data_IF_424833920284
#
_entry.id   IF_424833920284
#
_cell.length_a   1.000
_cell.length_b   1.000
_cell.length_c   1.000
_cell.angle_alpha   90.00
_cell.angle_beta   90.00
_cell.angle_gamma   90.00
#
_symmetry.space_group_name_H-M   'P 1'
#
loop_
_entity.id
_entity.type
_entity.pdbx_description
1 polymer ?
#
# COMPACT_ATOMS: atom_id res chain seq x y z
N UNK A 1 13.80 -10.53 13.14
CA UNK A 1 14.86 -9.19 12.70
C UNK A 1 13.83 -8.06 12.26
N UNK A 2 14.60 -7.00 12.16
CA UNK A 2 13.88 -5.51 11.78
C UNK A 2 13.88 -5.64 10.29
N UNK A 3 12.97 -5.04 9.35
CA UNK A 3 12.93 -4.64 8.34
C UNK A 3 13.21 -3.13 8.63
N UNK A 4 13.39 -2.47 6.93
CA UNK A 4 13.29 -1.37 6.91
C UNK A 4 12.56 -0.68 5.43
N UNK A 5 11.29 -0.04 5.96
CA UNK A 5 10.64 -0.16 4.54
C UNK A 5 10.66 1.21 4.04
N UNK A 6 11.09 1.75 2.64
CA UNK A 6 11.37 3.17 2.48
C UNK A 6 9.91 3.75 2.10
N UNK A 7 9.73 4.52 2.94
CA UNK A 7 7.77 4.82 3.06
C UNK A 7 7.81 5.83 1.59
N UNK A 8 7.09 5.64 0.62
CA UNK A 8 6.91 6.46 -0.35
C UNK A 8 8.29 6.22 -1.27
N UNK A 9 9.08 5.65 -0.80
CA UNK A 9 10.32 5.09 -1.65
C UNK A 9 11.33 6.15 -0.68
N UNK A 10 12.65 6.68 -1.58
CA UNK A 10 13.51 7.64 -1.00
C UNK A 10 12.72 8.87 -1.18
N UNK A 11 11.57 9.39 -0.13
CA UNK A 11 11.19 10.44 -0.26
C UNK A 11 11.62 11.63 0.31
N UNK A 12 13.03 11.28 1.39
CA UNK A 12 13.93 12.82 1.50
C UNK A 12 14.62 12.93 0.33
N UNK A 13 14.97 12.19 -0.69
CA UNK A 13 16.01 12.62 -1.66
C UNK A 13 15.40 12.63 -2.92
N UNK A 14 14.14 12.06 -3.49
CA UNK A 14 13.93 12.80 -4.43
C UNK A 14 11.70 12.31 -3.87
N UNK A 15 11.40 12.78 -4.99
CA UNK A 15 9.90 13.27 -5.45
C UNK A 15 9.53 11.70 -4.84
N UNK A 16 8.42 12.21 -3.48
CA UNK A 16 7.47 10.73 -3.25
C UNK A 16 6.77 9.58 -4.14
N UNK A 17 6.39 8.50 -3.99
CA UNK A 17 5.98 7.29 -4.76
C UNK A 17 6.41 7.55 -6.46
N UNK A 18 7.68 8.33 -7.00
CA UNK A 18 7.85 8.05 -8.44
C UNK A 18 9.17 6.89 -8.61
N UNK A 19 9.04 6.70 -9.68
CA UNK A 19 10.21 5.69 -10.05
C UNK A 19 11.43 5.97 -9.96
N UNK A 20 11.70 7.33 -9.66
CA UNK A 20 13.07 7.48 -9.30
C UNK A 20 13.16 7.46 -7.49
N UNK A 21 12.37 7.41 -6.63
CA UNK A 21 12.42 7.20 -5.14
C UNK A 21 12.24 5.70 -4.85
N UNK A 22 11.64 4.81 -5.60
CA UNK A 22 11.71 3.60 -5.61
C UNK A 22 13.17 3.02 -6.22
N UNK A 23 13.55 3.20 -7.48
CA UNK A 23 15.20 3.34 -7.09
C UNK A 23 15.61 3.33 -6.56
N UNK A 24 15.91 4.29 -6.34
CA UNK A 24 16.91 5.28 -5.32
C UNK A 24 16.89 4.44 -3.98
N UNK A 25 15.60 3.96 -3.60
CA UNK A 25 15.12 3.40 -2.49
C UNK A 25 15.90 1.87 -2.26
N UNK A 26 15.91 1.23 -3.33
CA UNK A 26 16.77 -0.05 -3.68
C UNK A 26 18.17 0.39 -3.51
N UNK A 27 18.23 0.76 -4.29
CA UNK A 27 20.05 1.20 -4.58
C UNK A 27 20.43 1.82 -3.10
N UNK A 28 19.88 2.49 -1.90
CA UNK A 28 20.29 2.20 -0.83
C UNK A 28 20.13 1.53 0.26
N UNK A 29 20.17 0.04 -0.27
CA UNK A 29 19.91 -0.77 0.32
C UNK A 29 18.52 -1.15 1.18
N UNK A 30 17.33 -0.67 1.51
CA UNK A 30 16.62 -0.80 2.07
C UNK A 30 15.85 -2.13 1.68
N UNK A 31 15.60 -3.06 2.49
CA UNK A 31 14.86 -4.22 2.58
C UNK A 31 13.59 -3.95 2.08
N UNK A 32 12.58 -3.02 1.78
CA UNK A 32 11.38 -2.32 0.86
C UNK A 32 11.22 -1.56 1.04
N UNK A 33 10.03 -1.11 -0.22
CA UNK A 33 9.63 0.08 -0.14
C UNK A 33 8.00 0.15 0.00
N UNK A 34 7.08 1.62 0.29
CA UNK A 34 5.92 1.53 0.29
C UNK A 34 5.34 2.58 -0.27
N UNK A 35 4.20 2.15 -1.07
CA UNK A 35 4.01 2.68 -2.04
C UNK A 35 2.31 3.36 -2.21
N UNK A 36 1.59 3.92 -2.34
CA UNK A 36 0.33 4.31 -2.34
C UNK A 36 -0.71 3.92 -3.76
N UNK A 37 -1.67 3.61 -3.58
CA UNK A 37 -1.81 3.00 -5.09
C UNK A 37 -3.21 3.70 -4.91
N UNK A 38 -3.90 4.56 -5.92
CA UNK A 38 -5.32 5.06 -6.26
C UNK A 38 -5.41 4.69 -7.81
N UNK A 39 -6.69 5.17 -7.85
CA UNK A 39 -7.67 4.87 -9.60
C UNK A 39 -7.75 5.52 -10.44
N UNK A 40 -7.57 5.92 -11.85
CA UNK A 40 -7.56 6.77 -12.45
C UNK A 40 -9.05 6.97 -13.10
N UNK A 41 -9.43 7.80 -13.84
CA UNK A 41 -10.74 7.76 -14.37
C UNK A 41 -11.00 6.93 -15.26
N UNK A 42 -10.32 6.37 -16.04
CA UNK A 42 -10.09 5.27 -17.16
C UNK A 42 -9.74 3.74 -16.35
N UNK A 43 -9.98 3.65 -15.18
CA UNK A 43 -9.78 2.31 -14.85
C UNK A 43 -8.25 2.21 -14.36
N UNK A 44 -7.09 3.10 -14.39
CA UNK A 44 -5.45 2.39 -14.95
C UNK A 44 -5.33 2.79 -13.58
N UNK A 45 -4.27 1.78 -13.06
CA UNK A 45 -3.86 2.12 -11.06
C UNK A 45 -2.21 2.53 -11.59
N UNK A 46 -2.68 3.58 -10.44
CA UNK A 46 -1.25 4.63 -10.37
C UNK A 46 -0.99 5.36 -9.50
N UNK A 47 0.19 5.66 -9.02
CA UNK A 47 0.82 5.82 -7.62
C UNK A 47 0.79 7.02 -7.31
N UNK A 48 0.07 7.59 -6.28
CA UNK A 48 0.20 8.71 -5.34
C UNK A 48 -0.40 8.99 -3.90
N UNK A 49 -0.03 9.48 -3.33
CA UNK A 49 -0.30 9.23 -2.15
C UNK A 49 -1.88 10.28 -1.96
N UNK A 50 -1.96 11.69 -2.15
CA UNK A 50 -3.10 12.13 -2.04
C UNK A 50 -3.80 11.89 -3.38
N UNK A 51 -5.86 12.26 -2.86
CA UNK A 51 -6.56 11.79 -4.53
C UNK A 51 -6.57 13.21 -5.03
N UNK A 52 -6.16 14.09 -4.72
CA UNK A 52 -5.98 15.02 -5.33
C UNK A 52 -4.25 15.30 -6.00
N UNK A 53 -4.17 16.14 -6.89
CA UNK A 53 -2.58 16.60 -8.10
C UNK A 53 -2.88 18.01 -7.55
N UNK A 54 -1.33 18.21 -7.07
CA UNK A 54 -0.85 19.71 -7.05
C UNK A 54 -1.91 21.17 -7.63
N UNK A 55 -2.04 20.54 -9.02
CA UNK A 55 -2.98 21.46 -9.81
C UNK A 55 -4.58 21.31 -9.06
N UNK A 56 -5.24 21.21 -8.19
CA UNK A 56 -6.65 20.29 -7.60
C UNK A 56 -7.06 19.53 -8.28
N UNK A 57 -6.66 18.99 -9.58
CA UNK A 57 -7.71 17.62 -9.98
C UNK A 57 -7.82 16.61 -9.59
N UNK A 58 -8.94 15.97 -8.84
CA UNK A 58 -9.13 14.37 -8.45
C UNK A 58 -8.31 13.66 -9.64
N UNK A 59 -7.32 12.70 -9.22
CA UNK A 59 -7.04 11.89 -9.42
C UNK A 59 -8.18 10.54 -10.77
N UNK A 60 -9.03 10.14 -9.91
CA UNK A 60 -10.08 9.57 -10.15
C UNK A 60 -11.23 10.26 -11.47
N UNK A 61 -10.76 11.35 -11.36
CA UNK A 61 -11.42 12.37 -12.62
C UNK A 61 -10.69 12.50 -13.19
N UNK A 62 -9.47 12.25 -13.60
CA UNK A 62 -8.79 12.55 -14.43
C UNK A 62 -7.70 11.23 -15.28
N UNK A 63 -7.74 10.87 -16.27
CA UNK A 63 -7.32 9.80 -17.44
C UNK A 63 -5.68 9.81 -17.13
N UNK A 64 -5.76 8.36 -17.23
CA UNK A 64 -3.98 8.49 -16.89
C UNK A 64 -2.78 8.78 -18.02
N UNK A 65 -3.24 8.87 -19.04
CA UNK A 65 -2.63 9.83 -19.92
C UNK A 65 -2.64 11.23 -19.87
N UNK A 66 -3.45 11.78 -19.10
CA UNK A 66 -3.43 13.14 -18.43
C UNK A 66 -2.96 13.48 -17.18
N UNK A 67 -2.34 12.80 -16.65
CA UNK A 67 -1.99 12.90 -15.41
C UNK A 67 -0.50 13.42 -15.42
N UNK A 68 0.15 14.22 -14.67
CA UNK A 68 1.70 14.38 -14.49
C UNK A 68 2.55 13.66 -14.65
N UNK A 69 4.04 13.43 -15.71
CA UNK A 69 4.42 12.48 -15.65
C UNK A 69 5.04 11.26 -14.62
N UNK A 70 5.39 12.33 -13.67
CA UNK A 70 5.85 12.20 -12.49
C UNK A 70 4.72 11.03 -11.44
N UNK A 71 3.36 10.77 -12.02
CA UNK A 71 2.73 9.65 -11.22
C UNK A 71 2.53 9.16 -12.34
N UNK A 72 3.11 7.59 -11.81
CA UNK A 72 3.50 6.47 -11.87
C UNK A 72 2.65 5.71 -12.22
N UNK A 73 2.13 4.92 -13.45
CA UNK A 73 1.60 3.69 -13.18
C UNK A 73 1.94 2.61 -11.86
N UNK A 74 0.90 1.78 -11.69
CA UNK A 74 1.21 1.05 -10.45
C UNK A 74 2.72 0.10 -11.33
N UNK A 75 2.38 -0.88 -12.44
CA UNK A 75 3.08 -1.73 -13.13
C UNK A 75 5.07 -0.98 -12.99
N UNK A 76 4.54 0.10 -13.12
CA UNK A 76 6.06 0.87 -13.47
C UNK A 76 6.77 1.19 -12.14
N UNK A 77 5.98 1.26 -11.14
CA UNK A 77 6.72 1.53 -9.85
C UNK A 77 6.59 0.21 -9.05
N UNK A 78 6.45 -0.74 -9.69
CA UNK A 78 6.54 -2.60 -8.77
C UNK A 78 7.98 -2.97 -9.98
N UNK A 79 8.10 -2.57 -11.02
CA UNK A 79 9.61 -2.52 -12.13
C UNK A 79 10.59 -2.27 -11.39
N UNK A 80 10.35 -0.72 -10.92
CA UNK A 80 11.26 0.42 -10.26
C UNK A 80 12.00 0.08 -8.70
N UNK A 81 11.11 -0.86 -8.36
CA UNK A 81 11.16 -1.60 -7.14
C UNK A 81 11.50 -2.94 -7.57
N UNK A 82 12.10 -3.57 -8.37
CA UNK A 82 12.58 -4.72 -8.55
C UNK A 82 13.54 -5.43 -7.23
N UNK A 83 13.49 -6.70 -6.51
CA UNK A 83 14.51 -7.08 -6.17
C UNK A 83 14.17 -6.77 -4.67
N UNK A 84 13.25 -6.27 -4.30
CA UNK A 84 12.70 -5.32 -2.96
C UNK A 84 11.56 -6.06 -2.40
N UNK A 85 10.80 -6.42 -1.53
CA UNK A 85 9.38 -6.21 -0.86
C UNK A 85 8.92 -4.68 -1.18
N UNK A 86 7.57 -5.44 -1.40
CA UNK A 86 6.68 -4.01 -1.67
C UNK A 86 5.53 -3.63 -0.74
N UNK A 87 5.43 -3.00 0.35
CA UNK A 87 4.45 -2.59 1.00
C UNK A 87 2.92 -1.37 -0.19
N UNK A 88 2.51 -2.33 -0.44
CA UNK A 88 1.61 -1.40 -1.30
C UNK A 88 0.23 -0.85 -0.81
N UNK A 89 0.20 0.18 -0.30
CA UNK A 89 -1.18 0.70 0.68
C UNK A 89 -1.98 0.78 -0.78
N UNK A 90 -3.56 0.40 -0.24
CA UNK A 90 -4.56 0.76 -1.28
C UNK A 90 -5.66 2.08 -0.04
N UNK A 91 -5.11 2.73 -1.59
CA UNK A 91 -6.21 4.08 -0.27
C UNK A 91 -7.79 4.07 -0.72
N UNK A 92 -8.31 3.90 0.40
CA UNK A 92 -9.79 3.64 -0.10
C UNK A 92 -10.95 4.31 1.65
N UNK A 93 -10.26 5.46 1.66
CA UNK A 93 -10.50 6.01 3.07
C UNK A 93 -11.99 7.04 2.66
N UNK A 94 -12.98 6.42 3.76
CA UNK A 94 -14.55 6.78 3.44
C UNK A 94 -14.39 8.44 3.42
N UNK A 95 -15.10 8.97 2.67
CA UNK A 95 -14.70 10.63 2.50
C UNK A 95 -13.98 11.16 1.30
N UNK A 96 -12.73 10.52 0.84
CA UNK A 96 -12.13 10.89 0.30
C UNK A 96 -13.26 11.01 -1.47
N UNK A 97 -12.42 11.66 -2.89
CA UNK A 97 -13.84 11.47 -3.98
C UNK A 97 -13.42 10.17 -4.95
N UNK A 98 -12.62 9.12 -4.21
CA UNK A 98 -11.76 8.15 -5.09
C UNK A 98 -12.74 6.63 -3.84
N UNK A 99 -13.20 7.13 -3.03
CA UNK A 99 -13.88 6.34 -2.17
C UNK A 99 -14.64 4.91 -2.70
N UNK A 100 -14.09 3.85 -2.86
CA UNK A 100 -14.32 2.26 -3.50
C UNK A 100 -15.38 1.41 -2.52
N UNK A 101 -16.60 1.54 -1.95
CA UNK A 101 -17.37 0.97 -1.83
C UNK A 101 -17.51 -0.73 -1.84
N UNK A 102 -17.54 -0.84 -2.99
CA UNK A 102 -17.42 -2.33 -3.77
C UNK A 102 -15.83 -2.84 -3.84
N UNK A 103 -15.01 -2.18 -3.08
CA UNK A 103 -14.03 -3.00 -3.62
C UNK A 103 -13.62 -3.26 -5.04
N UNK A 104 -13.60 -2.58 -6.02
CA UNK A 104 -12.88 -2.93 -7.02
C UNK A 104 -11.34 -2.53 -7.26
N UNK A 105 -10.91 -1.42 -6.63
CA UNK A 105 -9.27 -1.21 -6.66
C UNK A 105 -8.62 -2.90 -6.46
N UNK A 106 -9.16 -3.43 -5.05
CA UNK A 106 -8.45 -4.39 -4.33
C UNK A 106 -8.69 -5.77 -5.72
N UNK A 107 -9.72 -5.67 -6.02
CA UNK A 107 -9.48 -6.67 -6.74
C UNK A 107 -8.62 -6.60 -8.14
N UNK A 108 -8.56 -5.38 -9.00
CA UNK A 108 -7.76 -4.65 -9.59
C UNK A 108 -5.99 -4.65 -9.23
N UNK A 109 -5.85 -4.50 -7.86
CA UNK A 109 -4.49 -4.89 -7.38
C UNK A 109 -4.64 -6.23 -7.31
N UNK A 110 -5.21 -7.03 -7.04
CA UNK A 110 -5.07 -8.37 -6.79
C UNK A 110 -5.09 -9.17 -8.44
N UNK A 111 -5.55 -8.89 -9.15
CA UNK A 111 -5.20 -8.99 -10.61
C UNK A 111 -3.81 -8.39 -11.15
N UNK A 112 -3.42 -7.31 -11.32
CA UNK A 112 -2.53 -6.56 -11.00
C UNK A 112 -1.23 -7.21 -10.72
N UNK A 113 -0.89 -7.76 -9.55
CA UNK A 113 0.00 -8.82 -8.87
C UNK A 113 0.28 -10.28 -9.18
N UNK A 114 -1.46 -10.87 -9.38
CA UNK A 114 -1.12 -12.13 -9.71
C UNK A 114 -0.47 -12.10 -11.35
N UNK A 115 -0.85 -11.31 -12.49
CA UNK A 115 0.00 -11.20 -13.83
C UNK A 115 0.98 -11.20 -13.51
N UNK A 116 1.61 -10.94 -12.32
CA UNK A 116 3.40 -10.74 -11.97
C UNK A 116 4.24 -12.03 -11.95
N UNK A 117 5.06 -11.99 -12.60
CA UNK A 117 6.14 -13.55 -12.55
C UNK A 117 6.95 -13.51 -10.86
N UNK A 118 6.96 -12.26 -10.22
CA UNK A 118 7.33 -12.50 -8.92
C UNK A 118 6.21 -13.29 -7.81
N UNK A 119 6.95 -13.54 -6.72
CA UNK A 119 6.89 -14.91 -5.86
C UNK A 119 6.05 -13.79 -5.37
N UNK A 120 4.71 -14.21 -4.22
CA UNK A 120 3.72 -13.83 -3.89
C UNK A 120 4.15 -12.79 -2.38
N UNK A 121 5.80 -13.52 -2.01
CA UNK A 121 6.06 -13.28 -0.85
C UNK A 121 6.45 -12.09 -0.78
N UNK A 122 6.49 -11.16 -2.26
CA UNK A 122 7.53 -9.97 -2.04
C UNK A 122 6.31 -8.92 -2.14
N UNK A 123 4.59 -9.18 -1.98
CA UNK A 123 4.18 -8.19 -2.01
C UNK A 123 3.13 -8.16 -0.57
N UNK A 124 3.34 -7.42 0.28
CA UNK A 124 2.54 -6.94 1.53
C UNK A 124 1.53 -6.12 0.85
N UNK A 125 0.14 -5.84 0.61
CA UNK A 125 -0.85 -5.11 0.60
C UNK A 125 -1.25 -4.37 1.81
N UNK A 126 -1.37 -3.33 2.13
CA UNK A 126 -1.99 -2.56 3.46
C UNK A 126 -3.55 -1.57 3.15
N UNK A 127 -4.08 -1.35 4.21
CA UNK A 127 -5.23 -0.53 3.78
C UNK A 127 -5.68 0.06 5.32
N UNK A 128 -5.88 1.34 5.29
CA UNK A 128 -6.67 1.72 6.39
C UNK A 128 -8.25 1.21 6.94
N UNK A 129 -8.53 0.70 5.77
CA UNK A 129 -9.95 -0.12 5.98
C UNK A 129 -9.92 -1.54 6.06
N UNK A 130 -10.17 -2.10 6.65
CA UNK A 130 -10.25 -3.34 7.23
C UNK A 130 -10.98 -4.64 6.26
N UNK A 131 -11.92 -3.49 5.39
CA UNK A 131 -12.96 -4.58 4.65
C UNK A 131 -12.30 -4.59 3.22
N UNK A 132 -11.16 -3.57 2.75
CA UNK A 132 -10.32 -3.50 0.99
C UNK A 132 -9.34 -4.54 1.70
N UNK A 133 -8.47 -4.49 3.18
CA UNK A 133 -8.07 -6.22 3.23
C UNK A 133 -8.42 -7.33 3.10
N UNK A 134 -9.53 -7.22 4.02
CA UNK A 134 -10.68 -8.62 3.70
C UNK A 134 -10.76 -8.73 2.63
N UNK A 135 -11.56 -7.60 1.28
CA UNK A 135 -11.78 -8.49 -0.06
C UNK A 135 -10.67 -8.84 -0.46
N UNK A 136 -9.21 -8.06 -0.75
CA UNK A 136 -8.26 -8.46 -1.28
C UNK A 136 -7.70 -9.97 -0.73
N UNK A 137 -7.51 -10.06 0.53
CA UNK A 137 -7.66 -11.47 0.86
C UNK A 137 -8.44 -12.81 0.51
N UNK A 138 -9.84 -12.64 0.65
CA UNK A 138 -10.59 -13.05 -0.29
C UNK A 138 -10.38 -13.65 -1.55
N UNK A 139 -9.31 -12.45 -2.53
CA UNK A 139 -9.70 -12.85 -3.98
C UNK A 139 -8.18 -13.14 -4.13
N UNK A 140 -7.27 -12.99 -3.37
CA UNK A 140 -5.96 -13.59 -3.24
C UNK A 140 -5.06 -14.12 -2.24
N UNK A 141 -5.76 -15.27 -1.78
CA UNK A 141 -5.15 -15.72 0.14
C UNK A 141 -3.99 -15.82 0.01
N UNK A 142 -3.03 -16.15 -1.48
CA UNK A 142 -1.68 -16.34 -1.07
C UNK A 142 -0.78 -14.78 -1.33
N UNK A 143 -1.48 -13.97 -1.11
CA UNK A 143 -0.86 -12.12 -0.79
C UNK A 143 -0.60 -12.10 0.66
N UNK A 144 -0.07 -11.35 1.59
CA UNK A 144 0.26 -11.28 2.33
C UNK A 144 -0.79 -9.71 2.98
N UNK A 145 -1.47 -9.43 3.64
CA UNK A 145 -2.06 -8.34 4.16
C UNK A 145 -1.56 -8.01 5.46
N UNK A 146 -1.65 -6.38 5.34
CA UNK A 146 -1.69 -5.44 6.66
C UNK A 146 -2.65 -4.54 6.90
N UNK A 147 -3.35 -4.37 8.29
CA UNK A 147 -3.89 -3.14 8.60
C UNK A 147 -3.07 -1.89 9.56
N UNK A 148 -3.36 -0.79 8.31
CA UNK A 148 -2.99 0.32 9.21
C UNK A 148 -3.80 1.24 9.55
N UNK A 149 -3.15 1.62 10.95
CA UNK A 149 -4.13 2.33 11.93
C UNK A 149 -3.13 3.53 12.56
N UNK A 150 -4.50 4.42 13.03
CA UNK A 150 -3.48 5.39 13.56
C UNK A 150 -3.68 5.38 15.41
N UNK A 151 -4.61 4.19 15.70
CA UNK A 151 -4.84 3.77 17.33
C UNK A 151 -4.71 2.24 17.30
N UNK A 152 -3.68 1.26 18.35
CA UNK A 152 -3.16 0.11 18.84
C UNK A 152 -4.34 0.11 20.13
N UNK A 153 -5.07 -1.18 19.87
CA UNK A 153 -5.84 -1.40 21.10
C UNK A 153 -6.30 -3.01 20.77
N UNK A 154 -6.40 -4.03 22.01
CA UNK A 154 -6.56 -5.38 21.75
C UNK A 154 -8.01 -5.46 20.65
N UNK A 155 -8.75 -4.94 20.39
CA UNK A 155 -9.96 -4.99 19.53
C UNK A 155 -9.63 -5.10 18.33
N UNK A 156 -8.43 -3.86 17.58
CA UNK A 156 -7.54 -3.79 16.51
C UNK A 156 -6.86 -5.15 16.39
N UNK A 157 -6.04 -5.36 17.42
CA UNK A 157 -5.26 -6.77 17.27
C UNK A 157 -6.08 -7.99 16.93
N UNK A 158 -6.68 -8.08 17.74
CA UNK A 158 -8.07 -9.21 17.51
C UNK A 158 -8.56 -9.12 16.38
N UNK A 159 -9.33 -7.85 15.64
CA UNK A 159 -9.62 -7.86 14.45
C UNK A 159 -8.86 -8.38 13.35
N UNK A 160 -7.66 -7.87 13.38
CA UNK A 160 -6.59 -8.05 12.00
C UNK A 160 -6.02 -9.79 12.51
N UNK A 161 -5.70 -9.95 13.48
CA UNK A 161 -5.71 -11.91 13.53
C UNK A 161 -6.45 -12.71 13.37
N UNK A 162 -7.93 -12.46 13.93
CA UNK A 162 -9.26 -13.18 12.95
C UNK A 162 -9.79 -12.84 11.83
N UNK A 163 -9.09 -11.95 11.08
CA UNK A 163 -9.32 -11.68 9.62
C UNK A 163 -8.32 -12.36 8.57
N UNK A 164 -7.09 -13.17 9.30
CA UNK A 164 -5.75 -13.33 8.76
C UNK A 164 -4.95 -12.76 8.37
N UNK A 165 -5.09 -11.47 8.91
CA UNK A 165 -4.02 -10.10 8.46
C UNK A 165 -2.72 -10.96 9.01
N UNK A 166 -1.56 -10.46 8.15
CA UNK A 166 -0.47 -11.08 8.61
C UNK A 166 0.48 -9.93 9.98
N UNK A 167 0.45 -8.53 9.82
CA UNK A 167 0.57 -7.15 10.22
C UNK A 167 -0.42 -6.41 10.57
N UNK A 168 -0.48 -5.55 11.47
CA UNK A 168 -0.84 -4.16 12.12
C UNK A 168 0.71 -3.26 11.36
N UNK A 169 0.17 -2.24 10.99
CA UNK A 169 0.72 -1.10 10.58
C UNK A 169 0.48 0.40 11.73
N UNK A 170 0.60 0.23 13.11
CA UNK A 170 -0.18 1.69 13.60
C UNK A 170 1.12 2.92 13.41
N UNK A 171 0.48 4.16 13.91
CA UNK A 171 1.45 5.09 14.22
C UNK A 171 2.47 4.80 14.90
N UNK A 172 3.59 5.29 14.60
CA UNK A 172 4.80 4.97 15.37
C UNK A 172 4.57 5.37 17.18
N UNK A 173 4.02 6.60 17.47
CA UNK A 173 4.17 7.55 18.73
C UNK A 173 3.08 6.52 19.45
N UNK A 174 2.20 5.22 19.17
CA UNK A 174 1.58 3.95 19.78
C UNK A 174 2.31 2.93 20.31
N UNK A 175 3.14 2.99 19.52
CA UNK A 175 4.28 1.87 19.66
C UNK A 175 4.98 1.38 20.85
N UNK A 176 4.97 0.64 21.74
CA UNK A 176 5.71 0.34 22.72
C UNK A 176 6.09 -1.27 22.92
N UNK A 177 7.02 -1.29 24.25
CA UNK A 177 7.17 -3.01 23.85
C UNK A 177 6.10 -3.78 24.45
N UNK A 178 4.87 -3.34 25.20
CA UNK A 178 3.60 -4.07 25.33
C UNK A 178 3.14 -4.11 24.11
N UNK A 179 2.91 -3.17 23.87
CA UNK A 179 2.03 -3.22 22.23
C UNK A 179 2.71 -4.38 21.73
N UNK A 180 3.29 -4.42 20.71
CA UNK A 180 4.53 -5.55 19.97
C UNK A 180 4.32 -6.59 20.88
N UNK A 181 4.80 -6.95 21.74
CA UNK A 181 4.28 -8.44 22.35
C UNK A 181 2.55 -8.68 22.15
N UNK A 182 2.11 -8.17 22.83
CA UNK A 182 0.26 -8.13 22.39
C UNK A 182 0.00 -8.20 21.12
N UNK A 183 0.58 -7.91 19.98
CA UNK A 183 0.45 -8.25 18.27
C UNK A 183 1.31 -9.28 18.28
N UNK A 184 2.40 -9.99 18.51
CA UNK A 184 3.07 -11.06 18.23
C UNK A 184 2.44 -12.62 18.85
N UNK A 185 1.35 -11.99 20.23
CA UNK A 185 0.75 -12.50 20.85
C UNK A 185 -0.19 -13.43 20.13
N UNK A 186 -0.42 -12.57 18.92
CA UNK A 186 -1.41 -13.02 18.16
C UNK A 186 -1.58 -13.42 16.88
N UNK A 187 -0.07 -13.99 16.55
CA UNK A 187 0.37 -14.46 15.04
C UNK A 187 1.24 -13.33 14.50
#
# INVERSE_FOLDING_TARGET
MTSVIAHRGASRDERENTVAAFRRAVALGADGVELDVRRSADGVLVVHHDAHLGDGRAIVDTAARDLPAHVARLTAALDAAAGALVNLEIKNAPGEPDFDPDEGVAAAVAESLAARPEPADRWLVSSFRMETIDRLRALAPELATAYLTDRLDDTVLDAVARGGHVAVHPWVGDLGATAIAAAHARG
#
